data_IF_333186210609
#
_entry.id   IF_333186210609
#
_cell.length_a   1.000
_cell.length_b   1.000
_cell.length_c   1.000
_cell.angle_alpha   90.00
_cell.angle_beta   90.00
_cell.angle_gamma   90.00
#
_symmetry.space_group_name_H-M   'P 1'
#
loop_
_entity.id
_entity.type
_entity.pdbx_description
1 polymer ?
#
# COMPACT_ATOMS: atom_id res chain seq x y z
N UNK A 1 -5.91 -10.50 -15.84
CA UNK A 1 -4.50 -10.86 -14.41
C UNK A 1 -3.53 -10.15 -14.78
N UNK A 2 -3.38 -8.90 -13.63
CA UNK A 2 -2.06 -8.42 -13.28
C UNK A 2 -1.13 -9.06 -13.34
N UNK A 3 -0.02 -8.48 -13.74
CA UNK A 3 1.40 -8.23 -14.53
C UNK A 3 2.20 -8.42 -13.12
N UNK A 4 3.00 -9.45 -12.69
CA UNK A 4 4.35 -9.05 -12.19
C UNK A 4 5.50 -8.37 -13.10
N UNK A 5 6.09 -7.43 -11.97
CA UNK A 5 6.88 -6.66 -12.47
C UNK A 5 8.13 -6.58 -11.66
N UNK A 6 9.46 -7.21 -12.46
CA UNK A 6 10.59 -7.89 -11.55
C UNK A 6 11.57 -6.77 -11.73
N UNK A 7 10.92 -5.61 -11.34
CA UNK A 7 12.03 -4.14 -11.06
C UNK A 7 11.51 -3.06 -10.30
N UNK A 8 12.57 -2.27 -9.49
CA UNK A 8 12.18 -1.29 -8.30
C UNK A 8 12.72 0.15 -9.11
N UNK A 9 13.31 0.40 -10.26
CA UNK A 9 14.07 1.41 -10.56
C UNK A 9 12.84 2.32 -11.20
N UNK A 10 11.64 2.33 -11.31
CA UNK A 10 10.34 3.20 -11.81
C UNK A 10 9.47 3.80 -9.99
N UNK A 11 9.96 2.59 -8.57
CA UNK A 11 9.59 3.14 -7.79
C UNK A 11 10.78 4.21 -7.20
N UNK A 12 11.40 4.32 -7.74
CA UNK A 12 12.77 5.03 -7.00
C UNK A 12 12.24 7.02 -7.79
N UNK A 13 11.48 6.83 -8.87
CA UNK A 13 11.25 7.95 -9.82
C UNK A 13 10.50 9.26 -8.55
N UNK A 14 9.58 8.52 -7.97
CA UNK A 14 8.44 9.56 -7.34
C UNK A 14 9.50 10.16 -6.05
N UNK A 15 10.65 9.80 -5.71
CA UNK A 15 11.38 10.14 -4.79
C UNK A 15 12.93 10.57 -5.26
N UNK A 16 13.33 10.44 -6.10
CA UNK A 16 14.42 10.81 -6.82
C UNK A 16 14.76 11.86 -8.49
N UNK A 17 14.87 12.89 -8.47
CA UNK A 17 15.18 13.88 -9.15
C UNK A 17 15.55 13.20 -11.12
N UNK A 18 16.22 12.21 -10.63
CA UNK A 18 16.97 11.48 -11.60
C UNK A 18 17.08 10.03 -11.10
N UNK A 19 17.40 8.35 -11.82
CA UNK A 19 17.38 7.39 -11.58
C UNK A 19 19.12 6.92 -11.63
N UNK A 20 19.95 8.03 -12.23
CA UNK A 20 21.03 8.19 -12.06
C UNK A 20 21.58 8.32 -10.68
N UNK A 21 20.66 9.17 -9.61
CA UNK A 21 21.00 9.11 -8.59
C UNK A 21 21.05 7.79 -7.65
N UNK A 22 20.71 6.93 -8.08
CA UNK A 22 20.26 5.34 -7.32
C UNK A 22 21.89 5.06 -6.76
N UNK A 23 23.16 4.91 -7.78
CA UNK A 23 24.27 4.71 -7.03
C UNK A 23 24.36 5.29 -5.96
N UNK A 24 24.46 6.87 -5.78
CA UNK A 24 24.73 7.70 -4.70
C UNK A 24 23.51 7.27 -3.22
N UNK A 25 22.59 6.92 -3.73
CA UNK A 25 21.29 6.32 -2.59
C UNK A 25 22.18 4.88 -2.16
N UNK A 26 22.44 4.10 -2.84
CA UNK A 26 23.46 2.93 -2.02
C UNK A 26 24.10 3.38 -1.68
N UNK A 27 25.43 4.19 -2.23
CA UNK A 27 26.87 4.74 -1.72
C UNK A 27 26.02 5.14 -0.30
N UNK A 28 25.18 6.01 -0.16
CA UNK A 28 25.10 6.71 1.01
C UNK A 28 24.69 5.35 2.19
N UNK A 29 23.26 4.87 1.72
CA UNK A 29 23.24 3.77 2.59
C UNK A 29 24.04 2.30 3.08
N UNK A 30 25.34 2.16 2.45
CA UNK A 30 26.27 1.28 2.99
C UNK A 30 27.19 2.08 3.86
N UNK A 31 27.40 3.67 3.53
CA UNK A 31 28.25 4.04 4.32
C UNK A 31 27.49 4.57 5.68
N UNK A 32 26.46 5.13 5.82
CA UNK A 32 25.85 5.69 6.88
C UNK A 32 24.75 5.12 7.72
N UNK A 33 23.76 3.90 6.73
CA UNK A 33 23.10 3.15 7.24
C UNK A 33 23.39 2.44 8.28
N UNK A 34 22.26 1.71 8.46
CA UNK A 34 22.66 0.55 9.65
C UNK A 34 21.56 -1.00 9.17
N UNK A 35 22.20 -2.07 10.26
CA UNK A 35 20.82 -3.08 9.84
C UNK A 35 20.44 -3.77 10.94
N UNK A 36 19.49 -4.13 11.01
CA UNK A 36 18.66 -4.66 12.07
C UNK A 36 19.15 -6.27 12.30
N UNK A 37 19.30 -7.15 13.51
CA UNK A 37 19.38 -8.17 14.18
C UNK A 37 18.24 -9.06 13.27
N UNK A 38 16.60 -8.58 13.17
CA UNK A 38 15.91 -9.50 12.63
C UNK A 38 15.41 -9.35 11.03
N UNK A 39 16.44 -8.31 10.46
CA UNK A 39 16.96 -8.72 8.79
C UNK A 39 17.55 -9.00 8.10
N UNK A 40 18.12 -9.94 8.99
CA UNK A 40 19.80 -10.74 8.88
C UNK A 40 19.00 -11.88 8.39
N UNK A 41 19.55 -12.60 6.94
CA UNK A 41 19.45 -14.10 6.92
C UNK A 41 21.02 -14.49 7.53
N UNK A 42 21.59 -15.42 7.90
CA UNK A 42 22.53 -16.41 7.32
C UNK A 42 22.37 -17.67 7.47
N UNK A 43 22.97 -18.55 6.22
CA UNK A 43 22.62 -20.20 6.28
C UNK A 43 24.15 -20.28 6.58
N UNK A 44 24.38 -21.60 6.24
CA UNK A 44 25.95 -22.29 6.50
C UNK A 44 27.17 -21.54 5.28
N UNK A 45 26.52 -20.94 4.38
CA UNK A 45 27.60 -20.68 3.41
C UNK A 45 27.44 -18.70 3.12
N UNK A 46 26.18 -18.45 3.14
CA UNK A 46 25.86 -17.23 2.84
C UNK A 46 24.76 -16.29 4.12
N UNK A 47 25.62 -15.33 3.82
CA UNK A 47 24.52 -14.07 4.48
C UNK A 47 23.87 -13.16 3.43
N UNK A 48 22.67 -12.82 3.93
CA UNK A 48 21.75 -11.57 3.08
C UNK A 48 21.17 -11.10 4.07
N UNK A 49 21.41 -9.59 4.27
CA UNK A 49 20.75 -8.87 4.71
C UNK A 49 20.34 -7.15 4.23
N UNK A 50 19.60 -6.77 4.37
CA UNK A 50 19.08 -5.63 4.80
C UNK A 50 19.91 -4.19 5.36
N UNK A 51 20.52 -3.48 4.82
CA UNK A 51 20.83 -2.20 5.20
C UNK A 51 19.78 -0.94 4.70
N UNK A 52 19.25 -0.20 6.17
CA UNK A 52 18.94 1.09 6.02
C UNK A 52 19.18 2.19 6.30
N UNK A 53 19.00 3.17 5.73
CA UNK A 53 19.27 4.82 5.90
C UNK A 53 17.94 5.26 5.53
N UNK A 54 17.54 6.38 6.50
CA UNK A 54 18.67 6.97 7.91
C UNK A 54 17.91 5.51 8.79
N UNK A 55 18.61 5.65 9.61
CA UNK A 55 18.45 4.95 10.75
C UNK A 55 17.20 5.20 11.41
N UNK A 56 16.66 5.93 11.67
CA UNK A 56 15.57 6.18 12.06
C UNK A 56 14.70 7.43 11.28
N UNK A 57 14.12 6.45 10.47
CA UNK A 57 12.86 7.59 9.68
C UNK A 57 11.76 6.20 9.01
N UNK A 58 10.42 6.87 9.06
CA UNK A 58 9.41 6.13 8.26
C UNK A 58 9.48 5.73 7.44
N UNK A 59 10.43 6.56 6.22
CA UNK A 59 11.00 6.15 4.56
C UNK A 59 12.48 5.95 4.69
N UNK A 60 12.70 5.64 4.36
CA UNK A 60 14.52 5.05 5.03
C UNK A 60 14.44 4.59 2.76
N UNK A 61 16.07 4.89 2.66
CA UNK A 61 16.25 3.97 1.69
C UNK A 61 17.49 2.46 2.04
N UNK A 62 16.39 1.19 1.56
CA UNK A 62 17.10 -0.15 1.80
C UNK A 62 17.95 -0.25 0.60
N UNK A 63 18.75 -1.36 1.10
CA UNK A 63 19.70 -1.95 0.19
C UNK A 63 20.00 -2.84 0.72
N UNK A 64 19.26 -4.05 0.30
CA UNK A 64 19.94 -5.57 0.18
C UNK A 64 21.25 -5.99 -0.46
N UNK A 65 22.07 -6.65 0.86
CA UNK A 65 23.44 -7.11 0.55
C UNK A 65 23.31 -8.51 0.39
N UNK A 66 24.26 -9.22 0.03
CA UNK A 66 24.03 -10.73 -0.25
C UNK A 66 25.75 -11.05 -0.29
N UNK A 67 26.61 -11.97 0.24
CA UNK A 67 27.61 -12.40 -0.07
C UNK A 67 28.04 -13.75 0.68
N UNK A 68 29.28 -14.59 0.36
CA UNK A 68 29.65 -15.56 1.95
C UNK A 68 29.53 -15.05 3.31
N UNK A 69 29.44 -16.24 4.07
CA UNK A 69 28.99 -15.79 5.22
C UNK A 69 30.58 -14.80 6.08
N UNK A 70 31.63 -15.47 5.83
CA UNK A 70 33.11 -14.86 5.90
C UNK A 70 33.53 -13.96 4.86
N UNK A 71 32.63 -13.32 3.73
CA UNK A 71 33.44 -12.76 2.87
C UNK A 71 32.63 -11.27 2.40
N UNK A 72 33.10 -11.31 1.50
CA UNK A 72 32.61 -9.59 0.67
C UNK A 72 31.01 -9.85 0.28
N UNK A 73 30.17 -8.53 1.36
CA UNK A 73 28.94 -9.05 0.28
C UNK A 73 28.47 -7.65 -0.64
N UNK A 74 27.98 -7.55 -1.31
CA UNK A 74 27.70 -6.85 -2.47
C UNK A 74 26.19 -7.02 -2.11
N UNK A 75 26.09 -5.04 -2.81
CA UNK A 75 24.46 -4.88 -3.23
C UNK A 75 23.88 -6.11 -4.45
N UNK A 76 22.40 -6.34 -3.61
CA UNK A 76 21.87 -6.94 -5.10
C UNK A 76 20.71 -6.19 -5.10
N UNK A 77 19.93 -5.23 -4.25
CA UNK A 77 18.65 -5.01 -4.38
C UNK A 77 18.68 -3.33 -3.67
N UNK A 78 18.31 -2.55 -4.42
CA UNK A 78 17.58 -1.25 -3.81
C UNK A 78 16.40 -0.43 -3.75
N UNK A 79 15.87 -0.67 -2.37
CA UNK A 79 14.00 -0.66 -2.25
C UNK A 79 13.68 1.04 -1.72
N UNK A 80 12.84 1.66 -1.87
CA UNK A 80 12.41 2.77 -0.83
C UNK A 80 11.63 2.37 0.11
N UNK A 81 12.87 1.61 1.20
CA UNK A 81 11.58 0.97 2.57
C UNK A 81 10.86 1.83 2.79
N UNK A 82 9.20 1.31 2.97
CA UNK A 82 8.67 1.82 3.87
C UNK A 82 7.76 1.21 5.23
N UNK A 83 8.14 2.07 5.93
CA UNK A 83 6.97 1.73 7.75
C UNK A 83 5.38 1.74 7.47
N UNK A 84 5.07 0.92 7.88
CA UNK A 84 3.24 0.86 7.65
C UNK A 84 2.84 0.89 9.15
N UNK A 85 1.20 0.73 9.18
CA UNK A 85 0.49 0.02 9.80
C UNK A 85 0.36 -1.99 9.47
N UNK A 86 0.33 -2.31 11.16
CA UNK A 86 -0.07 -3.67 11.22
C UNK A 86 -1.70 -4.09 10.65
N UNK A 87 -1.60 -5.49 9.71
CA UNK A 87 -2.76 -5.87 9.53
C UNK A 87 -2.42 -7.29 9.13
N UNK A 88 -3.62 -8.15 9.95
CA UNK A 88 -3.41 -9.16 10.12
C UNK A 88 -3.89 -9.54 8.44
N UNK A 89 -2.89 -10.73 7.72
CA UNK A 89 -3.73 -11.13 6.74
C UNK A 89 -3.44 -12.89 6.51
N UNK A 90 -3.61 -13.44 5.61
CA UNK A 90 -3.27 -15.00 5.48
C UNK A 90 -3.00 -15.03 4.25
N UNK A 91 -1.78 -15.57 4.11
CA UNK A 91 -0.78 -15.82 3.09
C UNK A 91 -1.66 -17.01 2.21
N UNK A 92 -1.71 -16.87 0.67
CA UNK A 92 -2.61 -17.11 -0.55
C UNK A 92 -1.34 -17.88 -1.15
N UNK A 93 -0.23 -17.03 -1.50
CA UNK A 93 0.61 -17.32 -2.73
C UNK A 93 1.92 -16.42 -2.64
N UNK A 94 2.79 -16.96 -3.18
CA UNK A 94 4.11 -16.01 -3.00
C UNK A 94 4.37 -15.66 -4.80
N UNK A 95 5.17 -14.58 -5.19
CA UNK A 95 5.85 -14.47 -6.49
C UNK A 95 7.87 -14.21 -6.33
N UNK A 96 8.28 -15.25 -6.39
CA UNK A 96 9.73 -15.28 -5.79
C UNK A 96 10.31 -14.14 -7.75
N UNK A 97 10.93 -13.07 -7.19
CA UNK A 97 11.80 -12.95 -8.05
C UNK A 97 13.03 -13.32 -8.29
N UNK A 98 13.36 -13.46 -9.98
CA UNK A 98 14.80 -14.70 -10.16
C UNK A 98 14.91 -15.66 -9.74
N UNK A 99 16.38 -16.35 -9.95
CA UNK A 99 16.20 -17.81 -9.29
C UNK A 99 16.72 -17.77 -7.93
N UNK A 100 17.28 -16.71 -7.26
CA UNK A 100 17.87 -16.55 -6.24
C UNK A 100 16.81 -16.56 -4.65
N UNK A 101 15.19 -15.76 -5.38
CA UNK A 101 14.39 -15.47 -4.39
C UNK A 101 14.67 -14.78 -3.01
N UNK A 102 15.36 -13.60 -3.48
CA UNK A 102 15.72 -12.85 -2.56
C UNK A 102 15.04 -11.53 -2.30
N UNK A 103 14.29 -11.27 -3.25
CA UNK A 103 13.22 -10.43 -3.94
C UNK A 103 11.61 -11.28 -3.79
N UNK A 104 10.56 -10.47 -3.89
CA UNK A 104 9.31 -11.09 -4.26
C UNK A 104 8.07 -10.55 -3.93
N UNK A 105 6.84 -11.00 -4.14
CA UNK A 105 5.29 -10.02 -3.98
C UNK A 105 4.59 -11.56 -3.08
N UNK A 106 4.54 -10.81 -2.43
CA UNK A 106 3.23 -11.80 -1.71
C UNK A 106 1.54 -11.51 -1.66
N UNK A 107 0.62 -12.60 -1.67
CA UNK A 107 -0.51 -12.44 -1.99
C UNK A 107 -0.83 -12.81 -0.43
N UNK A 108 -1.81 -12.00 -0.25
CA UNK A 108 -2.16 -12.23 0.83
C UNK A 108 -3.97 -11.48 0.71
N UNK A 109 -4.93 -12.18 1.88
CA UNK A 109 -6.02 -12.07 2.20
C UNK A 109 -6.60 -11.67 3.61
N UNK A 110 -6.93 -10.39 3.42
CA UNK A 110 -7.94 -9.61 4.43
C UNK A 110 -8.98 -10.70 5.17
N UNK A 111 -9.19 -10.53 6.25
CA UNK A 111 -9.59 -11.55 7.32
C UNK A 111 -11.44 -12.32 6.89
N UNK A 112 -12.18 -11.36 6.18
CA UNK A 112 -13.42 -11.39 5.37
C UNK A 112 -13.54 -11.35 4.51
N UNK A 113 -13.36 -12.11 3.67
CA UNK A 113 -13.02 -12.69 1.97
C UNK A 113 -13.06 -11.96 0.81
N UNK A 114 -12.18 -10.79 1.63
CA UNK A 114 -11.96 -9.85 0.83
C UNK A 114 -11.20 -9.82 -0.14
N UNK A 115 -11.20 -9.52 -1.68
CA UNK A 115 -9.92 -10.31 -2.78
C UNK A 115 -8.82 -10.02 -2.21
N UNK A 116 -7.87 -11.02 -2.15
CA UNK A 116 -6.64 -11.23 -1.69
C UNK A 116 -5.61 -10.12 -2.92
N UNK A 117 -4.91 -9.50 -1.99
CA UNK A 117 -3.81 -8.23 -2.50
C UNK A 117 -2.69 -8.43 -2.35
N UNK A 118 -1.68 -7.95 -3.66
CA UNK A 118 -0.20 -8.16 -4.00
C UNK A 118 0.32 -7.20 -3.18
N UNK A 119 1.28 -7.46 -2.77
CA UNK A 119 2.36 -6.44 -2.54
C UNK A 119 4.02 -7.00 -2.45
N UNK A 120 4.87 -6.08 -2.14
CA UNK A 120 6.17 -6.24 -2.84
C UNK A 120 6.67 -6.25 -1.53
N UNK A 121 7.57 -7.47 -0.59
CA UNK A 121 8.25 -7.46 0.47
C UNK A 121 9.57 -7.24 0.17
N UNK A 122 10.28 -6.26 1.22
CA UNK A 122 11.73 -5.98 1.14
C UNK A 122 12.29 -7.16 1.67
N UNK A 123 11.81 -7.75 2.79
CA UNK A 123 12.72 -8.56 3.32
C UNK A 123 12.40 -9.62 3.01
N UNK A 124 11.47 -10.35 1.98
CA UNK A 124 11.39 -11.29 0.89
C UNK A 124 12.37 -13.12 1.31
N UNK A 125 13.87 -12.51 1.33
CA UNK A 125 14.38 -13.33 1.39
C UNK A 125 14.52 -14.20 2.64
N UNK A 126 14.00 -13.69 3.45
CA UNK A 126 13.89 -14.04 5.07
C UNK A 126 12.56 -14.79 5.65
N UNK A 127 11.61 -13.81 4.93
CA UNK A 127 10.43 -13.92 4.99
C UNK A 127 10.03 -15.19 4.56
N UNK A 128 10.02 -15.71 3.11
CA UNK A 128 9.64 -16.88 2.53
C UNK A 128 10.18 -17.99 3.07
N UNK A 129 11.30 -17.85 3.78
CA UNK A 129 11.82 -19.37 4.66
C UNK A 129 10.63 -19.69 5.80
N UNK A 130 10.20 -18.87 6.64
CA UNK A 130 9.52 -18.96 7.70
C UNK A 130 8.03 -18.53 7.99
N UNK A 131 7.78 -17.60 7.13
CA UNK A 131 6.33 -16.10 7.47
C UNK A 131 5.93 -16.48 6.60
N UNK A 132 6.01 -16.97 5.07
CA UNK A 132 5.15 -17.01 4.05
C UNK A 132 4.87 -17.69 3.29
N UNK A 133 3.93 -18.81 4.38
CA UNK A 133 3.59 -20.13 4.25
C UNK A 133 1.84 -19.93 3.65
N UNK A 134 1.76 -20.50 2.24
CA UNK A 134 0.29 -20.16 2.46
C UNK A 134 -0.86 -20.72 3.48
N UNK A 135 -1.85 -20.64 3.80
CA UNK A 135 -3.23 -20.74 4.71
C UNK A 135 -2.53 -20.18 5.86
N UNK A 136 -1.23 -19.51 6.07
CA UNK A 136 -1.00 -19.36 7.20
C UNK A 136 -1.07 -17.78 7.61
N UNK A 137 -1.80 -17.50 8.84
CA UNK A 137 -2.19 -15.81 9.21
C UNK A 137 -1.15 -15.13 9.76
N UNK A 138 -0.12 -14.25 9.26
CA UNK A 138 0.77 -13.33 9.71
C UNK A 138 0.38 -11.59 9.63
N UNK A 139 1.40 -10.92 10.75
CA UNK A 139 0.88 -9.52 11.04
C UNK A 139 1.51 -8.97 9.75
N UNK A 140 1.18 -8.04 9.18
CA UNK A 140 2.22 -7.60 8.27
C UNK A 140 2.31 -5.81 8.67
N UNK A 141 3.47 -5.04 8.06
CA UNK A 141 3.17 -3.72 7.98
C UNK A 141 2.99 -3.32 6.80
N UNK A 142 2.00 -2.65 6.50
CA UNK A 142 1.72 -2.35 5.01
C UNK A 142 1.80 -0.68 4.67
N UNK A 143 2.03 -0.43 3.76
CA UNK A 143 2.39 1.28 3.37
C UNK A 143 2.50 1.15 1.68
N UNK A 144 1.97 2.41 1.56
CA UNK A 144 1.89 2.86 -0.04
C UNK A 144 2.68 3.64 -0.13
N UNK A 145 3.69 3.46 -1.36
CA UNK A 145 4.56 4.83 -2.54
C UNK A 145 3.62 5.57 -3.41
N UNK A 146 3.18 6.82 -3.64
CA UNK A 146 1.95 7.07 -4.29
C UNK A 146 2.93 7.43 -5.68
N UNK A 147 2.29 7.28 -6.58
CA UNK A 147 2.56 7.08 -8.06
C UNK A 147 1.92 8.36 -8.85
N UNK A 148 0.58 9.05 -7.78
CA UNK A 148 0.58 9.95 -8.12
C UNK A 148 -1.06 10.50 -7.01
N UNK A 149 -1.23 11.51 -7.24
CA UNK A 149 -2.31 12.03 -5.97
C UNK A 149 -3.16 13.30 -6.43
N UNK A 150 -4.54 12.93 -6.02
CA UNK A 150 -5.16 14.53 -6.46
C UNK A 150 -6.12 14.54 -5.09
N UNK A 151 -6.71 15.64 -5.17
CA UNK A 151 -7.96 15.87 -5.11
C UNK A 151 -9.51 15.24 -5.50
N UNK A 152 -10.39 14.49 -4.77
CA UNK A 152 -11.25 14.00 -5.27
C UNK A 152 -11.92 15.13 -5.58
N UNK A 153 -12.53 14.94 -6.82
CA UNK A 153 -13.22 15.99 -7.47
C UNK A 153 -15.05 16.00 -7.84
N UNK A 154 -14.83 14.52 -7.64
CA UNK A 154 -16.07 13.58 -7.90
C UNK A 154 -17.07 13.15 -6.64
N UNK A 155 -17.83 14.14 -6.18
CA UNK A 155 -18.92 13.89 -4.89
C UNK A 155 -20.18 12.79 -5.26
N UNK A 156 -20.54 11.99 -6.20
CA UNK A 156 -21.32 11.76 -6.76
C UNK A 156 -20.92 10.72 -8.31
N UNK A 157 -21.67 10.13 -8.31
CA UNK A 157 -21.76 8.54 -9.55
C UNK A 157 -23.02 8.53 -9.97
N UNK A 158 -23.06 8.61 -11.23
CA UNK A 158 -24.35 7.88 -11.76
C UNK A 158 -24.65 6.42 -12.08
N UNK A 159 -25.31 5.76 -11.30
CA UNK A 159 -25.44 4.39 -11.78
C UNK A 159 -26.53 3.91 -12.77
N UNK A 160 -26.29 3.50 -14.16
CA UNK A 160 -27.84 3.78 -15.04
C UNK A 160 -27.87 1.92 -15.15
N UNK A 161 -27.05 0.87 -14.82
CA UNK A 161 -26.87 -0.32 -14.87
C UNK A 161 -26.52 -0.90 -13.85
N UNK A 162 -26.77 -2.24 -13.75
CA UNK A 162 -26.25 -3.55 -12.73
C UNK A 162 -26.99 -3.98 -11.94
N UNK A 163 -26.48 -4.63 -10.64
CA UNK A 163 -27.53 -5.18 -9.17
C UNK A 163 -27.93 -3.65 -8.72
N UNK A 164 -26.97 -2.82 -8.47
CA UNK A 164 -27.42 -2.21 -7.11
C UNK A 164 -29.08 -0.91 -8.36
N UNK A 165 -28.53 -1.12 -9.49
CA UNK A 165 -29.24 -0.33 -10.03
C UNK A 165 -30.85 -0.39 -10.38
N UNK A 166 -30.96 -2.08 -10.43
CA UNK A 166 -31.88 -2.95 -10.82
C UNK A 166 -32.96 -2.99 -9.22
N UNK A 167 -32.01 -2.80 -8.24
CA UNK A 167 -32.50 -2.95 -6.95
C UNK A 167 -33.64 -2.26 -7.13
N UNK A 168 -32.67 -0.78 -7.04
CA UNK A 168 -33.56 0.46 -6.88
C UNK A 168 -34.72 1.15 -8.19
N UNK A 169 -34.65 0.09 -9.41
CA UNK A 169 -35.58 0.73 -10.17
C UNK A 169 -36.51 -0.12 -9.86
N UNK A 170 -36.46 -1.17 -9.47
CA UNK A 170 -37.46 -2.47 -8.71
C UNK A 170 -38.57 -1.68 -7.78
N UNK A 171 -37.87 -0.97 -6.80
CA UNK A 171 -38.16 0.09 -5.59
C UNK A 171 -38.87 1.27 -6.10
N UNK A 172 -38.18 2.10 -7.25
CA UNK A 172 -38.88 3.07 -7.52
C UNK A 172 -40.25 2.43 -8.05
N UNK A 173 -40.02 1.75 -8.92
CA UNK A 173 -41.22 1.46 -9.64
C UNK A 173 -42.78 1.01 -8.79
N UNK A 174 -42.93 0.34 -7.79
CA UNK A 174 -43.15 -0.16 -6.96
C UNK A 174 -43.74 1.24 -6.11
N UNK A 175 -43.01 1.82 -5.79
CA UNK A 175 -43.72 2.88 -5.56
C UNK A 175 -44.39 4.04 -6.34
N UNK A 176 -44.42 3.56 -7.60
CA UNK A 176 -44.76 4.59 -9.25
C UNK A 176 -45.60 3.67 -9.85
N UNK A 177 -46.38 3.19 -9.96
CA UNK A 177 -47.42 2.15 -10.67
C UNK A 177 -47.76 2.56 -12.10
N UNK A 178 -47.87 3.73 -12.02
CA UNK A 178 -48.45 4.60 -13.23
C UNK A 178 -46.86 5.03 -14.16
N UNK A 179 -45.86 4.27 -13.76
CA UNK A 179 -44.47 4.83 -14.18
C UNK A 179 -43.89 3.55 -15.22
N UNK A 180 -43.41 3.39 -15.99
CA UNK A 180 -42.36 2.61 -16.63
C UNK A 180 -41.04 2.75 -16.62
N UNK A 181 -40.11 1.65 -16.74
CA UNK A 181 -38.32 0.97 -16.74
C UNK A 181 -37.73 2.34 -17.35
N UNK A 182 -38.44 2.94 -18.04
CA UNK A 182 -37.87 4.27 -18.72
C UNK A 182 -38.07 5.37 -17.92
N UNK A 183 -38.95 5.44 -17.23
CA UNK A 183 -39.05 6.62 -16.23
C UNK A 183 -38.50 6.49 -14.83
N UNK A 184 -37.44 5.31 -15.07
CA UNK A 184 -36.66 5.56 -14.08
C UNK A 184 -35.72 6.44 -13.55
N UNK A 185 -35.72 7.27 -12.36
CA UNK A 185 -34.11 7.79 -12.77
C UNK A 185 -33.07 7.04 -12.62
N UNK A 186 -31.77 8.17 -13.10
CA UNK A 186 -30.55 7.42 -12.93
C UNK A 186 -30.27 7.20 -11.19
N UNK A 187 -29.60 6.14 -11.07
CA UNK A 187 -29.21 6.22 -9.19
C UNK A 187 -27.86 6.93 -9.06
N UNK A 188 -28.20 8.25 -8.34
CA UNK A 188 -26.92 8.68 -7.28
C UNK A 188 -26.55 8.35 -6.27
N UNK A 189 -25.33 7.93 -6.43
CA UNK A 189 -24.71 7.17 -5.46
C UNK A 189 -23.50 8.51 -4.94
N UNK A 190 -23.42 8.60 -3.49
CA UNK A 190 -22.29 9.26 -3.33
C UNK A 190 -20.87 8.36 -3.14
N UNK A 191 -20.51 9.52 -3.69
CA UNK A 191 -18.55 9.06 -3.46
C UNK A 191 -18.03 9.38 -1.98
N UNK A 192 -18.87 10.25 -1.69
CA UNK A 192 -17.87 10.68 -0.30
C UNK A 192 -17.90 9.51 0.81
N UNK A 193 -16.46 9.76 2.13
CA UNK A 193 -16.47 8.39 2.78
C UNK A 193 -16.54 7.47 1.87
N UNK A 194 -16.03 7.06 0.80
CA UNK A 194 -15.58 6.01 0.19
C UNK A 194 -14.34 5.60 0.34
N UNK A 195 -13.99 4.17 0.32
CA UNK A 195 -12.53 3.29 1.02
C UNK A 195 -12.29 2.67 -0.17
N UNK A 196 -12.23 2.81 -1.30
CA UNK A 196 -12.09 2.03 -2.40
C UNK A 196 -10.69 1.57 -2.50
N UNK A 197 -10.12 0.35 -3.07
CA UNK A 197 -9.09 -0.23 -3.20
C UNK A 197 -9.49 -1.16 -4.59
N UNK A 198 -8.46 -0.47 -5.74
CA UNK A 198 -9.02 -1.52 -7.03
C UNK A 198 -7.49 -1.59 -7.67
N UNK A 199 -6.81 -3.16 -7.90
CA UNK A 199 -6.01 -3.17 -8.14
C UNK A 199 -5.72 -2.78 -9.82
N UNK A 200 -4.65 -2.52 -10.34
CA UNK A 200 -4.42 -2.09 -11.57
C UNK A 200 -3.84 -3.20 -12.23
N UNK A 201 -3.25 -2.69 -13.36
CA UNK A 201 -2.66 -4.01 -14.84
C UNK A 201 -1.29 -4.83 -14.10
N UNK A 202 -0.86 -4.06 -12.66
CA UNK A 202 0.30 -4.73 -12.29
C UNK A 202 0.14 -4.92 -10.77
N UNK A 203 0.93 -6.10 -10.33
CA UNK A 203 0.87 -6.68 -8.92
C UNK A 203 1.60 -5.55 -8.52
N UNK A 204 1.11 -5.55 -6.85
CA UNK A 204 1.53 -4.56 -5.62
C UNK A 204 1.22 -3.09 -6.11
N UNK A 205 0.45 -2.68 -7.79
CA UNK A 205 0.30 -1.47 -7.94
C UNK A 205 -1.37 -1.51 -7.82
N UNK A 206 -2.26 -0.56 -7.14
CA UNK A 206 -3.65 -0.05 -6.59
C UNK A 206 -3.52 1.56 -7.06
N UNK A 207 -5.24 1.28 -7.40
CA UNK A 207 -5.50 2.64 -7.02
C UNK A 207 -6.79 3.09 -6.40
N UNK A 208 -7.28 4.00 -5.80
CA UNK A 208 -8.03 3.88 -4.72
C UNK A 208 -8.57 5.62 -4.59
N UNK A 209 -9.70 5.32 -3.61
CA UNK A 209 -10.36 6.51 -2.83
C UNK A 209 -10.28 6.51 -1.66
N UNK A 210 -9.82 7.53 -0.60
CA UNK A 210 -9.80 6.91 0.88
C UNK A 210 -10.27 9.20 1.14
N UNK A 211 -10.69 9.31 2.29
CA UNK A 211 -10.02 10.09 3.21
C UNK A 211 -8.59 10.17 3.79
N UNK A 212 -7.75 11.39 3.75
CA UNK A 212 -6.91 11.31 4.57
C UNK A 212 -6.96 11.70 6.17
N UNK A 213 -5.85 10.63 6.96
CA UNK A 213 -6.13 11.15 8.35
C UNK A 213 -4.70 10.94 8.62
N UNK A 214 -4.41 11.45 10.25
CA UNK A 214 -3.02 12.01 10.60
C UNK A 214 -1.63 12.42 9.21
N UNK A 215 -1.93 13.18 9.07
CA UNK A 215 -0.74 13.75 8.20
C UNK A 215 0.07 14.51 9.07
N UNK A 216 1.35 14.40 8.14
CA UNK A 216 2.78 15.05 8.48
C UNK A 216 3.38 14.69 7.30
N UNK A 217 4.59 15.50 7.17
CA UNK A 217 5.72 15.81 6.09
C UNK A 217 7.21 15.74 6.52
N UNK A 218 8.07 15.35 5.72
CA UNK A 218 9.15 15.06 6.17
C UNK A 218 10.03 15.09 4.83
N UNK A 219 11.60 15.80 4.91
CA UNK A 219 12.61 15.93 3.77
C UNK A 219 13.43 14.03 3.53
N UNK A 220 13.24 13.64 2.25
CA UNK A 220 13.80 12.51 2.04
C UNK A 220 14.93 12.32 1.07
N UNK A 221 15.97 11.80 1.19
CA UNK A 221 16.74 11.98 0.41
C UNK A 221 18.48 13.08 0.61
N UNK A 222 19.28 12.63 -0.82
CA UNK A 222 20.63 13.08 0.03
C UNK A 222 20.96 14.85 0.07
N UNK A 223 21.55 15.60 1.07
CA UNK A 223 21.88 16.77 0.69
C UNK A 223 21.77 17.39 -0.39
N UNK A 224 21.26 18.18 -0.82
CA UNK A 224 20.78 19.33 -2.08
C UNK A 224 20.00 18.57 -3.16
N UNK A 225 19.57 17.73 -2.26
CA UNK A 225 18.68 17.04 -3.80
C UNK A 225 17.24 16.51 -3.00
N UNK A 226 16.54 16.98 -1.91
CA UNK A 226 16.13 16.46 -0.58
C UNK A 226 14.36 16.15 -1.37
N UNK A 227 13.39 15.66 -1.53
CA UNK A 227 12.81 15.59 -1.72
C UNK A 227 11.61 15.38 -0.29
N UNK A 228 10.67 16.71 -0.45
CA UNK A 228 9.52 16.64 0.26
C UNK A 228 8.67 15.64 0.42
N UNK A 229 8.01 14.67 0.93
CA UNK A 229 7.45 13.55 1.59
C UNK A 229 6.22 13.85 2.41
N UNK A 230 5.05 13.67 2.29
CA UNK A 230 3.94 13.63 2.99
C UNK A 230 3.49 12.11 3.33
N UNK A 231 3.41 12.37 4.43
CA UNK A 231 2.72 11.02 5.12
C UNK A 231 1.28 11.01 5.59
N UNK A 232 0.91 10.41 5.91
CA UNK A 232 -0.45 10.38 5.83
C UNK A 232 -1.33 8.81 6.00
N UNK A 233 -2.25 8.51 7.00
CA UNK A 233 -3.20 7.62 7.27
C UNK A 233 -4.13 7.43 6.39
N UNK A 234 -4.51 6.12 6.07
CA UNK A 234 -5.71 5.44 4.68
C UNK A 234 -6.32 4.48 5.53
N UNK A 235 -7.63 4.36 5.56
CA UNK A 235 -8.22 2.76 5.41
C UNK A 235 -9.16 3.08 4.06
N UNK A 236 -8.82 1.57 4.05
CA UNK A 236 -9.65 0.64 2.39
C UNK A 236 -10.23 -0.35 3.00
N UNK A 237 -11.48 -0.44 2.15
CA UNK A 237 -12.41 -1.97 2.21
C UNK A 237 -13.51 -1.56 3.39
N UNK A 238 -14.27 -2.47 3.98
CA UNK A 238 -14.83 -2.73 5.20
C UNK A 238 -14.52 -2.03 6.29
N UNK A 239 -15.95 -1.39 7.01
CA UNK A 239 -15.51 -0.74 8.17
C UNK A 239 -15.37 -1.61 9.21
N UNK A 240 -15.69 -2.83 9.30
CA UNK A 240 -15.50 -3.98 10.61
C UNK A 240 -13.98 -4.26 10.20
N UNK A 241 -13.63 -4.84 9.37
CA UNK A 241 -11.81 -5.00 9.14
C UNK A 241 -11.13 -4.12 7.78
N UNK A 242 -10.82 -2.71 8.39
CA UNK A 242 -11.00 -1.86 7.04
C UNK A 242 -8.96 -2.53 7.26
N UNK A 243 -8.42 -2.33 6.31
CA UNK A 243 -7.33 -2.46 5.46
C UNK A 243 -6.25 -0.87 5.98
N UNK A 244 -5.31 -0.61 6.94
CA UNK A 244 -4.92 0.23 7.34
C UNK A 244 -3.31 0.88 6.97
N UNK A 245 -3.00 1.46 5.86
CA UNK A 245 -2.02 1.62 5.61
C UNK A 245 -1.36 2.95 5.77
N UNK A 246 -0.10 3.22 5.96
CA UNK A 246 0.40 4.24 5.58
C UNK A 246 0.79 4.94 4.51
N UNK A 247 0.29 6.12 3.34
CA UNK A 247 0.65 6.17 2.21
C UNK A 247 1.91 7.55 2.43
N UNK A 248 2.63 7.42 1.38
CA UNK A 248 3.85 8.44 1.20
C UNK A 248 3.86 8.84 -0.43
N UNK A 249 3.48 10.68 -0.14
CA UNK A 249 3.30 11.53 -1.14
C UNK A 249 4.19 12.18 -1.40
N UNK A 250 5.20 11.92 -2.08
CA UNK A 250 6.46 12.93 -2.79
C UNK A 250 5.73 14.15 -3.31
N UNK A 251 6.02 14.83 -2.74
CA UNK A 251 5.48 16.57 -3.43
C UNK A 251 5.72 16.56 -4.76
N UNK A 252 6.14 16.26 -5.61
CA UNK A 252 5.87 16.17 -7.11
C UNK A 252 5.58 15.34 -7.90
N UNK A 253 4.90 14.26 -7.00
CA UNK A 253 3.47 13.27 -7.48
C UNK A 253 2.21 14.29 -7.23
N UNK A 254 1.92 15.04 -6.24
CA UNK A 254 0.97 15.66 -6.06
C UNK A 254 0.59 16.67 -7.25
N UNK A 255 -0.46 16.26 -7.76
CA UNK A 255 -1.44 16.78 -8.87
C UNK A 255 -1.30 18.39 -8.94
N UNK A 256 -0.47 19.24 -9.67
CA UNK A 256 -0.78 20.63 -9.64
C UNK A 256 -0.16 21.09 -8.10
N UNK A 257 0.35 20.35 -7.91
CA UNK A 257 0.95 20.92 -6.51
C UNK A 257 -0.11 21.12 -4.99
N UNK A 258 -0.91 20.16 -5.51
CA UNK A 258 -1.63 19.25 -4.22
C UNK A 258 -0.80 19.46 -3.40
N UNK A 259 -1.41 19.65 -1.96
CA UNK A 259 -0.91 19.79 -0.64
C UNK A 259 -2.19 18.23 -0.29
N UNK A 260 -1.35 17.43 0.18
CA UNK A 260 -2.20 16.92 1.63
C UNK A 260 -2.84 17.31 2.80
N UNK A 261 -3.61 17.09 3.18
CA UNK A 261 -4.26 17.46 4.16
C UNK A 261 -5.56 16.14 4.59
N UNK A 262 -5.42 16.54 6.23
CA UNK A 262 -6.83 15.56 7.02
C UNK A 262 -7.69 16.07 6.92
N UNK A 263 -9.00 15.18 6.47
CA UNK A 263 -10.31 14.93 6.13
C UNK A 263 -10.34 15.28 4.78
N UNK A 264 -9.56 14.95 3.61
CA UNK A 264 -9.54 15.16 2.07
C UNK A 264 -9.66 14.19 1.34
N UNK A 265 -10.80 13.70 1.30
CA UNK A 265 -10.73 12.96 -0.16
C UNK A 265 -10.06 13.37 -1.07
N UNK A 266 -9.60 11.60 -1.62
CA UNK A 266 -8.60 11.87 -2.55
C UNK A 266 -8.36 10.75 -3.23
N UNK A 267 -8.37 10.81 -4.49
CA UNK A 267 -8.24 9.78 -5.69
C UNK A 267 -6.42 9.51 -5.67
N UNK A 268 -6.30 8.14 -5.33
CA UNK A 268 -4.63 7.38 -5.26
C UNK A 268 -4.17 7.26 -5.90
N UNK A 269 -3.01 6.84 -6.82
CA UNK A 269 -2.42 5.54 -7.94
C UNK A 269 -1.11 5.50 -6.78
N UNK A 270 -0.87 3.98 -6.10
CA UNK A 270 0.37 4.00 -5.31
C UNK A 270 0.93 1.96 -5.77
N UNK A 271 2.09 2.26 -5.22
CA UNK A 271 2.56 1.03 -5.23
C UNK A 271 2.72 0.32 -3.62
N UNK A 272 2.21 -0.35 -3.21
CA UNK A 272 2.26 -1.78 -2.21
C UNK A 272 3.45 -1.99 -1.70
N UNK A 273 3.69 -1.66 -0.44
CA UNK A 273 4.84 -2.76 -0.09
C UNK A 273 4.35 -3.54 1.09
N UNK A 274 4.92 -4.72 1.76
CA UNK A 274 4.47 -5.19 2.76
C UNK A 274 5.47 -6.14 3.38
N UNK A 275 5.78 -6.30 4.57
CA UNK A 275 6.61 -7.15 5.56
C UNK A 275 5.93 -7.40 7.06
N UNK A 276 6.46 -8.73 6.70
CA UNK A 276 6.31 -9.68 8.23
C UNK A 276 6.95 -8.72 9.31
N UNK A 277 5.71 -8.11 10.48
CA UNK A 277 6.16 -7.63 11.88
C UNK A 277 7.84 -8.24 12.20
N UNK A 278 8.46 -7.32 12.70
CA UNK A 278 9.64 -7.85 13.09
C UNK A 278 9.01 -8.59 14.88
N UNK A 279 9.76 -9.67 15.20
CA UNK A 279 9.86 -10.38 16.27
C UNK A 279 10.12 -9.38 17.41
N UNK A 280 8.82 -8.90 18.32
CA UNK A 280 9.15 -7.77 19.32
C UNK A 280 9.12 -6.74 19.09
N UNK A 281 8.60 -6.08 17.97
CA UNK A 281 8.22 -4.72 17.69
C UNK A 281 6.90 -3.94 18.69
N UNK A 282 6.78 -3.63 19.40
CA UNK A 282 5.58 -2.99 19.66
C UNK A 282 4.92 -2.19 18.64
N UNK A 283 3.57 -3.16 18.34
CA UNK A 283 3.04 -2.35 16.90
C UNK A 283 2.44 -0.85 17.40
N UNK A 284 3.25 0.22 16.04
CA UNK A 284 3.01 1.39 16.13
C UNK A 284 1.26 1.68 16.42
N UNK A 285 1.01 2.72 17.44
CA UNK A 285 -0.16 2.52 17.27
C UNK A 285 -1.29 2.80 16.84
N UNK A 286 -2.08 2.04 15.85
CA UNK A 286 -3.03 2.81 15.00
C UNK A 286 -4.05 3.91 15.45
N UNK A 287 -3.67 5.12 14.94
CA UNK A 287 -4.93 5.87 15.29
C UNK A 287 -5.89 5.93 14.86
N UNK A 288 -7.13 5.90 15.19
CA UNK A 288 -8.14 5.59 15.02
C UNK A 288 -8.47 6.56 13.91
N UNK A 289 -9.13 5.88 12.73
CA UNK A 289 -9.58 6.82 11.89
C UNK A 289 -11.07 7.14 12.31
N UNK A 290 -11.03 8.60 12.77
CA UNK A 290 -12.31 8.96 13.66
C UNK A 290 -13.86 9.04 12.85
N UNK A 291 -13.65 8.38 11.46
CA UNK A 291 -14.90 8.94 10.50
C UNK A 291 -15.24 7.20 10.31
N UNK A 292 -14.67 5.92 10.93
CA UNK A 292 -14.65 4.65 10.93
C UNK A 292 -16.85 3.93 11.38
N UNK A 293 -16.73 5.13 12.34
CA UNK A 293 -18.36 5.07 13.46
C UNK A 293 -19.22 5.46 12.45
N UNK A 294 -19.12 6.04 11.22
CA UNK A 294 -19.69 7.34 10.47
C UNK A 294 -20.42 6.60 9.23
N UNK A 295 -20.09 5.36 9.07
CA UNK A 295 -20.53 4.83 7.80
C UNK A 295 -21.66 4.08 7.61
N UNK A 296 -22.61 4.17 7.73
CA UNK A 296 -23.77 3.50 7.43
C UNK A 296 -23.80 2.95 6.27
N UNK A 297 -23.42 1.90 6.24
CA UNK A 297 -23.72 1.18 4.50
C UNK A 297 -25.34 1.14 4.21
N UNK A 298 -24.97 1.41 2.64
CA UNK A 298 -26.56 1.86 2.58
C UNK A 298 -27.21 0.51 2.25
N UNK A 299 -28.47 0.09 3.52
CA UNK A 299 -29.04 -0.31 3.74
C UNK A 299 -29.11 -1.68 3.43
N UNK A 300 -28.52 -2.82 3.95
CA UNK A 300 -29.47 -4.08 3.90
C UNK A 300 -30.36 -4.28 4.88
N UNK A 301 -31.94 -3.51 4.58
CA UNK A 301 -33.04 -3.41 4.82
C UNK A 301 -33.67 -4.80 5.13
N UNK A 302 -33.16 -5.50 6.38
CA UNK A 302 -33.92 -6.38 6.98
C UNK A 302 -35.40 -6.04 6.50
N UNK A 303 -36.11 -7.04 5.78
CA UNK A 303 -37.49 -7.14 5.67
C UNK A 303 -38.17 -7.82 7.21
N UNK A 304 -38.45 -7.07 7.62
CA UNK A 304 -40.16 -7.14 8.68
C UNK A 304 -41.10 -7.31 7.91
#
# INVERSE_FOLDING_TARGET
>A
MSQHLEQLSDKWYPLLAASSMIPGVIATTLSQGGTRPVWNLETEDTQTMLMAWPERSLLRSGVVVKGPREGRLDPIAVVPLLEGFPNSLTVVDVHSWGEGGEQGEVLAQPQDEAEPLWFFDPLFFRDARVDLTPGVTQTFYLAGLCLGIRRALLDEMTVTKGPMYEAHAAKWMEAHPDKTRLDVPPLKVSLNGMRVLGPTERCSEYQGRVRIYDVDSFEFGPEGAREKVYRFGATFGAADTPLHLILYAPERICFKGYEPKEGHEVDVVFWMQGRVVDAGDEAPEMVDDPDLDGFEQPGSGTAE
#
